data_IF_692614180923
#
_entry.id   IF_692614180923
#
_cell.length_a   1.000
_cell.length_b   1.000
_cell.length_c   1.000
_cell.angle_alpha   90.00
_cell.angle_beta   90.00
_cell.angle_gamma   90.00
#
_symmetry.space_group_name_H-M   'P 1'
#
loop_
_entity.id
_entity.type
_entity.pdbx_description
1 polymer ?
#
# COMPACT_ATOMS: atom_id res chain seq x y z
N UNK A 1 9.39 -4.27 -14.76
CA UNK A 1 8.18 -4.17 -14.65
C UNK A 1 7.29 -4.01 -14.70
N UNK A 2 5.92 -4.68 -14.66
CA UNK A 2 4.75 -4.37 -15.88
C UNK A 2 3.60 -3.19 -15.60
N UNK A 3 3.88 -2.42 -16.41
CA UNK A 3 2.49 -0.82 -16.08
C UNK A 3 1.30 -1.37 -15.75
N UNK A 4 1.04 -0.26 -15.96
CA UNK A 4 -1.08 -0.52 -15.77
C UNK A 4 -1.57 -0.85 -16.83
N UNK A 5 -0.86 -0.09 -18.42
CA UNK A 5 -1.22 -0.34 -19.48
C UNK A 5 -1.14 -1.82 -20.28
N UNK A 6 -0.20 -2.47 -19.11
CA UNK A 6 -0.12 -4.18 -19.24
C UNK A 6 -1.69 -4.81 -18.58
N UNK A 7 -1.14 -3.82 -17.14
CA UNK A 7 -2.33 -4.67 -15.95
C UNK A 7 -3.64 -4.07 -16.53
N UNK A 8 -4.21 -2.88 -17.29
CA UNK A 8 -5.78 -2.19 -17.29
C UNK A 8 -6.89 -3.50 -17.87
N UNK A 9 -6.47 -4.73 -18.54
CA UNK A 9 -7.36 -5.72 -18.88
C UNK A 9 -7.15 -6.83 -17.78
N UNK A 10 -6.90 -6.97 -16.66
CA UNK A 10 -6.21 -8.46 -16.17
C UNK A 10 -7.06 -8.07 -14.84
N UNK A 11 -7.21 -9.33 -14.18
CA UNK A 11 -7.25 -9.92 -12.66
C UNK A 11 -5.96 -10.57 -12.12
N UNK A 12 -5.46 -9.40 -11.16
CA UNK A 12 -3.76 -9.91 -10.45
C UNK A 12 -4.25 -10.13 -9.19
N UNK A 13 -3.78 -11.76 -8.98
CA UNK A 13 -3.72 -11.60 -6.99
C UNK A 13 -2.33 -11.54 -7.14
N UNK A 14 -2.20 -11.43 -5.48
CA UNK A 14 -0.58 -11.20 -5.06
C UNK A 14 -0.88 -11.81 -3.94
N UNK A 15 -0.20 -12.83 -3.65
CA UNK A 15 -0.01 -13.77 -2.45
C UNK A 15 1.46 -13.91 -1.89
N UNK A 16 1.55 -12.33 -0.80
CA UNK A 16 2.49 -12.03 -0.01
C UNK A 16 3.09 -13.06 0.68
N UNK A 17 1.96 -14.11 1.64
CA UNK A 17 3.16 -15.00 2.48
C UNK A 17 3.38 -16.08 1.70
N UNK A 18 2.47 -16.78 0.55
CA UNK A 18 3.36 -17.58 -0.38
C UNK A 18 4.23 -17.35 -1.65
N UNK A 19 4.61 -15.62 -1.43
CA UNK A 19 5.23 -15.01 -2.43
C UNK A 19 4.91 -15.65 -3.71
N UNK A 20 3.52 -15.61 -4.51
CA UNK A 20 3.08 -15.51 -5.53
C UNK A 20 2.07 -14.80 -6.32
N UNK A 21 2.16 -14.41 -7.43
CA UNK A 21 1.29 -13.82 -8.37
C UNK A 21 0.88 -14.71 -9.33
N UNK A 22 -0.40 -14.43 -9.24
CA UNK A 22 -1.20 -14.93 -10.31
C UNK A 22 -2.12 -13.85 -11.25
N UNK A 23 -1.98 -14.39 -12.34
CA UNK A 23 -2.72 -13.33 -13.30
C UNK A 23 -4.58 -14.13 -14.00
N UNK A 24 -5.30 -14.12 -13.53
CA UNK A 24 -6.60 -14.66 -13.71
C UNK A 24 -6.82 -14.48 -14.34
N UNK A 25 -8.17 -15.33 -15.33
CA UNK A 25 -9.29 -15.29 -16.14
C UNK A 25 -10.68 -14.63 -15.71
N UNK A 26 -10.76 -14.86 -14.85
CA UNK A 26 -12.16 -14.09 -14.19
C UNK A 26 -11.97 -13.96 -12.44
N UNK A 27 -12.53 -13.68 -11.78
CA UNK A 27 -12.17 -12.98 -10.48
C UNK A 27 -12.75 -14.25 -9.73
N UNK A 28 -13.48 -14.83 -10.20
CA UNK A 28 -13.88 -16.91 -9.47
C UNK A 28 -12.71 -17.29 -9.43
N UNK A 29 -11.45 -17.29 -10.33
CA UNK A 29 -10.44 -17.92 -10.05
C UNK A 29 -9.87 -18.04 -9.26
N UNK A 30 -10.10 -16.32 -8.34
CA UNK A 30 -9.24 -15.78 -7.19
C UNK A 30 -9.99 -16.74 -5.56
N UNK A 31 -10.69 -17.15 -5.90
CA UNK A 31 -11.31 -18.07 -4.96
C UNK A 31 -10.58 -19.13 -4.59
N UNK A 32 -10.09 -20.33 -4.69
CA UNK A 32 -9.66 -21.05 -4.38
C UNK A 32 -8.46 -20.46 -3.54
N UNK A 33 -7.76 -19.30 -4.22
CA UNK A 33 -6.49 -18.92 -3.60
C UNK A 33 -6.78 -17.35 -2.32
N UNK A 34 -8.06 -17.69 -1.88
CA UNK A 34 -8.72 -16.52 -1.08
C UNK A 34 -9.89 -17.16 0.16
N UNK A 35 -10.21 -18.13 -0.39
CA UNK A 35 -11.26 -19.06 0.21
C UNK A 35 -10.75 -18.82 2.21
N UNK A 36 -9.61 -19.05 2.16
CA UNK A 36 -9.00 -19.86 3.86
C UNK A 36 -8.97 -18.52 4.06
N UNK A 37 -8.88 -17.05 4.15
CA UNK A 37 -8.99 -15.96 4.76
C UNK A 37 -9.98 -15.56 5.54
N UNK A 38 -10.07 -15.19 6.40
CA UNK A 38 -11.35 -14.96 7.28
C UNK A 38 -11.57 -13.44 7.47
N UNK A 39 -10.36 -12.54 6.89
CA UNK A 39 -10.51 -10.92 7.17
C UNK A 39 -11.13 -10.59 5.64
N UNK A 40 -11.55 -9.69 4.93
CA UNK A 40 -11.41 -9.49 3.76
C UNK A 40 -12.32 -7.98 4.18
N UNK A 41 -11.32 -7.12 2.66
CA UNK A 41 -12.12 -5.71 2.51
C UNK A 41 -12.27 -5.22 0.85
N UNK A 42 -12.87 -5.10 0.27
CA UNK A 42 -12.67 -5.05 -1.16
C UNK A 42 -13.38 -3.42 -1.24
N UNK A 43 -12.89 -2.43 -1.92
CA UNK A 43 -13.07 -0.98 -2.18
C UNK A 43 -12.94 -1.04 -3.93
N UNK A 44 -13.47 0.41 -4.45
CA UNK A 44 -13.87 0.33 -5.94
C UNK A 44 -11.99 0.55 -5.84
N UNK A 45 -11.50 0.13 -7.00
CA UNK A 45 -10.16 0.22 -7.39
C UNK A 45 -10.20 1.89 -8.67
N UNK A 46 -10.14 2.59 -7.95
CA UNK A 46 -9.30 4.24 -8.22
C UNK A 46 -8.09 4.21 -8.42
N UNK A 47 -7.80 4.76 -9.75
CA UNK A 47 -5.94 5.61 -9.45
C UNK A 47 -5.67 6.84 -9.92
N UNK A 48 -4.89 7.23 -9.04
CA UNK A 48 -4.04 8.69 -9.24
C UNK A 48 -2.42 8.27 -10.29
N UNK A 49 -2.45 9.03 -11.20
CA UNK A 49 -1.01 8.40 -11.74
C UNK A 49 -0.82 7.69 -11.95
N UNK A 50 -1.75 6.70 -12.50
CA UNK A 50 -2.49 5.22 -12.85
C UNK A 50 -1.47 4.03 -11.27
N UNK A 51 -1.46 4.96 -10.47
CA UNK A 51 -1.31 4.01 -9.05
C UNK A 51 -2.58 3.73 -8.37
N UNK A 52 -2.77 2.48 -7.78
CA UNK A 52 -4.01 2.39 -7.16
C UNK A 52 -4.30 2.97 -6.21
N UNK A 53 -5.65 3.14 -5.10
CA UNK A 53 -5.50 4.67 -4.20
C UNK A 53 -6.49 3.53 -3.11
N UNK A 54 -5.77 3.35 -1.98
CA UNK A 54 -6.75 2.78 -0.92
C UNK A 54 -7.22 3.94 -0.18
N UNK A 55 -8.46 3.84 0.09
CA UNK A 55 -8.92 5.05 0.64
C UNK A 55 -9.15 4.92 2.33
N UNK A 56 -9.20 6.25 2.79
CA UNK A 56 -9.24 5.76 4.40
C UNK A 56 -8.27 5.20 5.15
N UNK A 57 -6.80 5.26 4.91
CA UNK A 57 -5.74 4.61 5.37
C UNK A 57 -5.56 5.61 6.81
N UNK A 58 -5.27 4.88 7.74
CA UNK A 58 -5.67 5.45 9.07
C UNK A 58 -3.37 5.99 9.32
N UNK A 59 -3.26 7.07 10.08
CA UNK A 59 -1.84 7.08 10.22
C UNK A 59 -2.38 7.76 12.07
N UNK A 60 -1.99 6.48 12.86
CA UNK A 60 -2.85 6.94 13.93
C UNK A 60 -4.46 7.31 14.25
N UNK A 61 -4.57 8.79 14.25
CA UNK A 61 -5.70 8.95 14.26
C UNK A 61 -6.44 9.76 13.56
N UNK A 62 -5.34 10.03 12.72
CA UNK A 62 -5.53 10.65 11.33
C UNK A 62 -5.61 9.88 9.81
N UNK A 63 -6.63 10.30 8.76
CA UNK A 63 -7.05 9.32 7.62
C UNK A 63 -7.18 10.08 6.63
N UNK A 64 -6.27 9.28 5.26
CA UNK A 64 -6.02 9.83 4.06
C UNK A 64 -6.54 9.10 3.01
N UNK A 65 -6.03 9.39 1.65
CA UNK A 65 -5.70 8.80 0.67
C UNK A 65 -4.25 8.02 0.50
N UNK A 66 -3.92 7.03 0.16
CA UNK A 66 -2.71 6.63 -0.24
C UNK A 66 -2.42 5.88 -1.72
N UNK A 67 -1.42 6.00 -1.98
CA UNK A 67 -2.09 5.20 -3.52
C UNK A 67 -0.76 3.85 -2.92
N UNK A 68 -1.16 2.52 -3.89
CA UNK A 68 -0.79 1.49 -3.81
C UNK A 68 0.38 1.29 -4.88
N UNK A 69 1.66 0.84 -4.79
CA UNK A 69 3.15 0.78 -5.28
C UNK A 69 3.36 -0.47 -5.38
N UNK A 70 2.70 -1.69 -6.05
CA UNK A 70 3.49 -2.78 -5.96
C UNK A 70 4.54 -3.09 -6.67
N UNK A 71 5.26 -2.04 -7.15
CA UNK A 71 6.80 -2.04 -7.55
C UNK A 71 7.88 -1.31 -6.72
N UNK A 72 7.53 -0.76 -5.83
CA UNK A 72 8.00 -0.39 -4.01
C UNK A 72 8.23 -1.90 -3.41
N UNK A 73 9.68 -2.11 -2.98
CA UNK A 73 9.74 -2.66 -2.14
C UNK A 73 9.65 -2.10 -1.11
N UNK A 74 9.69 -0.42 -0.55
CA UNK A 74 9.50 0.23 0.41
C UNK A 74 7.82 -0.65 1.53
N UNK A 75 8.15 -0.29 2.97
CA UNK A 75 6.99 -0.37 3.54
C UNK A 75 6.05 1.11 3.05
N UNK A 76 6.43 2.37 3.63
CA UNK A 76 5.67 3.45 3.56
C UNK A 76 6.20 4.30 3.06
N UNK A 77 6.27 5.29 2.17
CA UNK A 77 6.71 6.65 1.61
C UNK A 77 5.56 7.71 1.72
N UNK A 78 6.10 8.59 2.65
CA UNK A 78 5.47 9.64 3.26
C UNK A 78 5.73 11.27 1.98
N UNK A 79 4.63 11.62 1.32
CA UNK A 79 4.52 12.92 0.66
C UNK A 79 4.87 13.63 1.92
N UNK A 80 5.27 15.18 1.77
CA UNK A 80 5.31 16.20 2.20
C UNK A 80 3.78 16.98 3.33
N UNK A 81 2.63 16.54 2.14
CA UNK A 81 1.69 16.33 2.61
C UNK A 81 1.06 15.68 3.60
N UNK A 82 1.81 14.55 3.81
CA UNK A 82 1.11 13.77 4.90
C UNK A 82 1.38 14.25 6.66
N UNK A 83 2.96 15.16 6.29
CA UNK A 83 3.00 15.64 7.49
C UNK A 83 2.67 17.01 8.25
N UNK A 84 1.40 17.07 7.33
CA UNK A 84 0.11 18.28 7.51
C UNK A 84 -1.07 17.54 8.05
N UNK A 85 -0.51 16.24 8.12
CA UNK A 85 -2.07 15.45 8.85
C UNK A 85 -2.49 15.54 10.31
N UNK A 86 -3.19 15.45 11.19
CA UNK A 86 -3.38 15.82 12.50
C UNK A 86 -2.36 15.13 13.21
N UNK A 87 -1.75 14.71 14.04
CA UNK A 87 -0.55 14.01 14.91
C UNK A 87 0.35 13.39 14.09
N UNK A 88 0.68 13.54 12.74
CA UNK A 88 1.59 12.44 12.16
C UNK A 88 2.79 13.25 12.43
N UNK A 89 3.65 14.37 12.11
CA UNK A 89 5.13 14.70 12.42
C UNK A 89 5.34 14.44 13.95
N UNK A 90 4.10 14.43 14.92
CA UNK A 90 4.80 14.29 16.63
C UNK A 90 4.67 12.74 16.86
N UNK A 91 4.29 11.94 15.35
CA UNK A 91 4.50 10.91 15.73
C UNK A 91 5.92 10.10 14.93
N UNK A 92 6.41 10.85 14.42
CA UNK A 92 7.58 10.69 13.83
C UNK A 92 8.59 10.45 14.40
N UNK A 93 9.45 9.47 14.79
CA UNK A 93 11.16 9.90 15.29
C UNK A 93 11.97 9.25 14.27
N UNK A 94 12.92 9.81 14.25
CA UNK A 94 14.15 9.82 13.36
C UNK A 94 14.97 8.28 13.27
N UNK A 95 15.05 7.53 12.34
CA UNK A 95 15.79 6.24 12.83
C UNK A 95 16.80 6.35 11.76
N UNK A 96 17.57 7.22 10.74
CA UNK A 96 18.26 7.21 10.19
C UNK A 96 18.15 7.81 8.99
N UNK A 97 18.95 7.21 8.11
CA UNK A 97 19.05 7.44 6.27
C UNK A 97 18.91 6.30 5.76
N UNK A 98 18.07 6.13 4.72
CA UNK A 98 17.91 4.94 3.70
C UNK A 98 18.17 5.58 1.86
N UNK A 99 19.23 4.34 1.38
CA UNK A 99 19.24 4.89 -0.35
C UNK A 99 17.99 4.03 -0.40
N UNK A 100 17.47 5.20 -1.36
CA UNK A 100 16.54 3.96 -2.55
C UNK A 100 16.89 4.30 -3.94
N UNK A 101 17.04 3.36 -4.53
CA UNK A 101 17.06 3.02 -6.30
C UNK A 101 15.68 3.07 -6.60
N UNK A 102 15.78 4.00 -7.25
CA UNK A 102 14.23 3.93 -8.46
C UNK A 102 14.38 4.34 -9.74
N UNK A 103 13.22 4.50 -10.63
CA UNK A 103 13.09 5.25 -11.96
C UNK A 103 14.06 5.99 -12.27
N UNK A 104 14.13 7.19 -11.19
CA UNK A 104 14.50 8.14 -11.71
C UNK A 104 16.03 8.11 -10.15
N UNK A 105 16.31 7.61 -10.43
CA UNK A 105 18.14 7.28 -10.47
C UNK A 105 18.22 7.01 -8.56
N UNK A 106 19.24 6.91 -7.62
CA UNK A 106 19.81 7.00 -6.23
C UNK A 106 19.18 8.09 -5.47
N UNK A 107 18.33 8.04 -4.65
CA UNK A 107 17.73 8.69 -3.91
C UNK A 107 17.87 8.50 -2.49
N UNK A 108 18.52 9.76 -1.52
CA UNK A 108 18.82 9.68 0.19
C UNK A 108 16.96 9.91 0.67
N UNK A 109 17.26 8.77 1.14
CA UNK A 109 15.53 9.24 2.33
C UNK A 109 15.53 9.69 3.93
N UNK A 110 15.48 10.34 4.97
CA UNK A 110 14.89 10.09 5.97
C UNK A 110 14.29 8.70 6.24
N UNK A 111 14.53 7.96 7.06
CA UNK A 111 13.51 6.62 7.46
C UNK A 111 13.39 7.11 9.19
N UNK A 112 11.90 7.14 9.52
CA UNK A 112 11.32 7.23 10.93
C UNK A 112 10.89 6.00 11.20
N UNK A 113 10.30 5.43 12.38
CA UNK A 113 9.66 5.12 13.01
C UNK A 113 8.61 5.66 13.45
N UNK A 114 7.58 5.18 12.93
CA UNK A 114 6.05 5.63 13.10
C UNK A 114 5.12 5.24 14.75
N UNK A 115 5.46 6.03 15.90
CA UNK A 115 5.18 5.51 17.19
C UNK A 115 3.27 6.14 17.19
N UNK A 116 2.47 5.36 15.61
CA UNK A 116 1.27 5.32 15.92
C UNK A 116 0.70 4.24 15.26
N UNK A 117 -0.35 3.04 15.59
CA UNK A 117 -1.08 2.53 14.46
C UNK A 117 -1.00 2.76 13.31
N UNK A 118 -0.91 2.02 12.20
CA UNK A 118 -1.17 2.32 10.80
C UNK A 118 -2.22 1.33 10.00
N UNK A 119 -2.64 1.73 9.16
CA UNK A 119 -3.67 0.60 8.58
C UNK A 119 -4.47 0.99 7.49
N UNK A 120 -5.50 0.41 7.53
CA UNK A 120 -6.79 0.34 6.38
C UNK A 120 -8.00 -0.54 6.65
N UNK A 121 -9.18 -0.22 6.14
CA UNK A 121 -9.99 -1.62 6.38
C UNK A 121 -10.10 -1.78 7.62
N UNK A 122 -10.35 -3.48 7.95
CA UNK A 122 -9.97 -4.12 9.54
C UNK A 122 -8.37 -4.11 9.51
N UNK A 123 -7.35 -4.21 8.35
CA UNK A 123 -5.79 -4.22 8.81
C UNK A 123 -5.61 -3.17 9.30
N UNK A 124 -4.69 -3.75 10.14
CA UNK A 124 -3.77 -2.41 10.74
C UNK A 124 -2.43 -3.30 11.80
N UNK A 125 -1.49 -2.73 11.61
CA UNK A 125 0.04 -2.56 12.44
C UNK A 125 -0.07 -2.04 13.87
N UNK A 126 0.54 -2.49 14.69
CA UNK A 126 0.43 -0.93 15.90
C UNK A 126 1.76 -0.50 15.81
N UNK A 127 1.88 0.56 16.44
CA UNK A 127 3.00 1.29 16.59
C UNK A 127 4.89 0.56 16.07
N UNK A 128 5.17 1.46 15.58
CA UNK A 128 6.75 1.27 15.44
C UNK A 128 7.06 0.65 13.92
N UNK A 129 6.14 1.16 13.12
CA UNK A 129 6.85 0.75 11.46
C UNK A 129 7.43 1.69 11.03
N UNK A 130 8.05 1.13 10.52
CA UNK A 130 9.21 1.89 9.60
C UNK A 130 8.53 2.76 8.22
N UNK A 131 8.65 4.24 8.47
CA UNK A 131 8.42 4.73 7.41
C UNK A 131 9.56 5.52 6.48
N UNK A 132 9.27 5.90 5.57
CA UNK A 132 10.48 7.25 4.61
C UNK A 132 9.49 8.29 4.72
N UNK A 133 10.40 9.52 4.15
CA UNK A 133 9.61 10.37 3.51
C UNK A 133 10.57 10.71 1.94
N UNK A 134 9.28 11.60 1.43
CA UNK A 134 9.61 11.38 -0.18
C UNK A 134 9.90 12.88 -0.35
N UNK A 135 10.63 13.43 -1.48
CA UNK A 135 10.92 15.16 -1.88
C UNK A 135 9.70 15.69 -2.24
N UNK A 136 8.79 14.46 -2.99
CA UNK A 136 7.21 15.37 -3.49
C UNK A 136 6.34 15.40 -2.65
N UNK A 137 5.72 16.71 -3.03
CA UNK A 137 4.48 17.18 -2.01
C UNK A 137 3.39 16.11 -1.77
N UNK A 138 3.04 15.59 -2.96
CA UNK A 138 1.58 14.96 -2.71
C UNK A 138 0.71 15.42 -2.60
N UNK A 139 -0.61 15.17 -2.38
CA UNK A 139 -2.01 15.97 -2.22
C UNK A 139 -2.77 15.65 -1.06
N UNK A 140 -3.48 16.14 -0.14
CA UNK A 140 -4.20 15.47 1.14
C UNK A 140 -6.09 15.15 0.21
N UNK A 141 -5.92 15.99 -1.36
CA UNK A 141 -7.62 15.38 -2.29
C UNK A 141 -7.06 14.19 -2.62
N UNK A 142 -6.00 13.46 -3.14
CA UNK A 142 -5.42 12.52 -4.23
C UNK A 142 -4.74 11.32 -3.12
N UNK A 143 -3.25 11.89 -3.26
CA UNK A 143 -2.75 10.77 -2.19
C UNK A 143 -1.65 11.57 -1.03
N UNK A 144 -1.32 11.12 -0.35
CA UNK A 144 -0.64 11.80 0.95
C UNK A 144 0.43 10.63 1.34
N UNK A 145 0.91 9.44 0.69
CA UNK A 145 1.58 8.24 0.94
C UNK A 145 1.90 7.26 -0.32
N UNK A 146 2.40 6.75 -0.42
CA UNK A 146 2.55 5.38 -1.51
C UNK A 146 3.00 4.32 -0.16
N UNK A 147 2.43 3.06 -0.09
CA UNK A 147 2.36 2.10 0.42
C UNK A 147 3.12 1.19 -0.48
N UNK A 148 4.29 0.62 -0.38
CA UNK A 148 4.86 -0.63 -1.20
C UNK A 148 4.86 -2.01 -0.66
N UNK A 149 5.12 -2.75 -1.22
CA UNK A 149 5.42 -4.21 -0.94
C UNK A 149 5.28 -4.88 0.78
N UNK A 150 6.60 -4.29 1.01
CA UNK A 150 6.80 -4.56 2.35
C UNK A 150 6.12 -4.20 3.48
N UNK A 151 4.47 -3.29 3.83
CA UNK A 151 3.82 -3.13 4.07
C UNK A 151 2.62 -4.23 4.43
N UNK A 152 2.40 -5.00 3.26
CA UNK A 152 0.95 -5.87 2.49
C UNK A 152 1.72 -7.29 3.18
N UNK A 153 3.24 -7.43 2.84
CA UNK A 153 3.84 -8.49 3.56
C UNK A 153 3.58 -8.83 5.01
N UNK A 154 4.27 -7.46 6.04
CA UNK A 154 3.85 -7.38 7.20
C UNK A 154 2.82 -7.33 7.81
N UNK A 155 1.77 -7.37 7.21
CA UNK A 155 0.05 -7.59 6.88
C UNK A 155 -0.13 -8.70 6.54
N UNK A 156 0.83 -9.53 6.11
CA UNK A 156 0.58 -11.27 5.63
C UNK A 156 -0.55 -11.33 4.61
N UNK A 157 -0.80 -10.19 3.45
CA UNK A 157 -1.88 -9.72 3.08
C UNK A 157 -2.10 -11.08 1.61
N UNK A 158 -3.25 -11.14 0.80
CA UNK A 158 -3.05 -11.37 -0.13
C UNK A 158 -3.82 -10.20 -0.96
N UNK A 159 -3.48 -9.56 -2.14
CA UNK A 159 -4.21 -8.73 -2.47
C UNK A 159 -4.74 -8.87 -4.04
N UNK A 160 -6.02 -8.89 -4.46
CA UNK A 160 -6.84 -8.95 -5.87
C UNK A 160 -6.45 -7.46 -6.37
N UNK A 161 -6.25 -7.60 -7.74
CA UNK A 161 -6.49 -6.03 -8.67
C UNK A 161 -7.27 -6.52 -9.48
N UNK A 162 -8.57 -6.12 -9.38
CA UNK A 162 -9.41 -6.46 -10.62
C UNK A 162 -9.37 -5.00 -11.78
N UNK A 163 -8.47 -5.16 -12.64
CA UNK A 163 -8.98 -4.05 -13.60
C UNK A 163 -9.81 -3.80 -14.31
N UNK A 164 -10.72 -4.72 -15.12
CA UNK A 164 -11.69 -5.07 -15.54
C UNK A 164 -13.14 -4.47 -14.96
N UNK A 165 -13.07 -5.11 -13.70
CA UNK A 165 -14.16 -5.02 -13.03
C UNK A 165 -13.87 -3.78 -11.79
N UNK A 166 -13.00 -2.82 -12.07
CA UNK A 166 -12.26 -1.56 -11.10
C UNK A 166 -12.79 -2.16 -9.61
N UNK A 167 -11.93 -3.20 -9.45
CA UNK A 167 -12.00 -3.50 -7.73
C UNK A 167 -10.86 -3.96 -7.13
N UNK A 168 -10.54 -3.49 -5.87
CA UNK A 168 -9.11 -3.59 -5.06
C UNK A 168 -9.71 -4.48 -3.77
N UNK A 169 -9.50 -5.82 -3.79
CA UNK A 169 -9.53 -6.89 -2.58
C UNK A 169 -8.40 -7.24 -1.91
N UNK A 170 -8.35 -7.01 -0.54
CA UNK A 170 -7.24 -7.19 0.27
C UNK A 170 -7.89 -8.70 1.55
N UNK A 171 -7.36 -9.57 1.28
CA UNK A 171 -7.40 -10.77 2.44
C UNK A 171 -6.31 -11.39 3.10
N UNK A 172 -6.77 -11.30 4.77
CA UNK A 172 -6.35 -11.45 5.76
C UNK A 172 -6.78 -12.64 6.57
N UNK A 173 -5.76 -12.86 8.01
CA UNK A 173 -5.81 -14.26 8.32
C UNK A 173 -6.42 -15.75 7.42
N UNK A 174 -5.45 -15.98 6.53
CA UNK A 174 -5.38 -16.84 5.77
C UNK A 174 -4.82 -18.07 6.49
N UNK A 175 -5.43 -19.43 6.33
CA UNK A 175 -4.80 -20.62 6.72
C UNK A 175 -4.10 -21.32 5.58
#
# INVERSE_FOLDING_TARGET
MLGYSFLADKIVLIDYPARRLAILLRAGDARPLTHSCRTHWTVPLRTVDSFPVIPGFRFGGAHARVSLDTGSTGSIGLFKSALDLPGVRGNLHEAGTITRTGARGEAKSTSYRFDAPVGFGPFALPAGVFVSTYGDDGSKDTRVANVGNTLLATMKLRLLLDYRDKTMGFYGDCK
#
